data_IF_787688547494
#
_entry.id   IF_787688547494
#
_cell.length_a   1.000
_cell.length_b   1.000
_cell.length_c   1.000
_cell.angle_alpha   90.00
_cell.angle_beta   90.00
_cell.angle_gamma   90.00
#
_symmetry.space_group_name_H-M   'P 1'
#
loop_
_entity.id
_entity.type
_entity.pdbx_description
1 polymer ?
#
# COMPACT_ATOMS: atom_id res chain seq x y z
N UNK A 1 42.93 -0.44 14.95
CA UNK A 1 42.00 -0.93 15.76
C UNK A 1 42.11 -2.25 15.61
N UNK A 2 42.35 -3.07 16.59
CA UNK A 2 41.91 -4.74 16.73
C UNK A 2 40.35 -4.72 16.28
N UNK A 3 40.11 -5.50 15.58
CA UNK A 3 38.83 -5.81 15.76
C UNK A 3 38.52 -6.98 17.08
N UNK A 4 38.37 -6.59 18.22
CA UNK A 4 37.22 -7.77 19.14
C UNK A 4 36.92 -8.76 18.46
N UNK A 5 37.29 -10.43 18.28
CA UNK A 5 36.53 -11.15 17.95
C UNK A 5 35.47 -11.19 18.49
N UNK A 6 34.21 -11.21 17.97
CA UNK A 6 33.03 -11.06 18.41
C UNK A 6 32.68 -12.36 19.13
N UNK A 7 32.26 -12.23 20.25
CA UNK A 7 31.92 -13.48 21.14
C UNK A 7 30.59 -14.66 20.24
N UNK A 8 31.17 -15.97 20.57
CA UNK A 8 29.84 -16.77 19.91
C UNK A 8 28.91 -17.64 21.13
N UNK A 9 28.09 -18.03 20.58
CA UNK A 9 27.55 -19.41 21.35
C UNK A 9 28.25 -20.26 22.01
N UNK A 10 29.75 -21.09 21.61
CA UNK A 10 30.98 -21.34 22.29
C UNK A 10 30.79 -20.73 23.65
N UNK A 11 31.59 -19.64 23.51
CA UNK A 11 31.99 -19.05 25.19
C UNK A 11 31.23 -19.41 26.18
N UNK A 12 29.62 -18.80 25.30
CA UNK A 12 28.26 -18.66 26.43
C UNK A 12 28.28 -19.86 27.16
N UNK A 13 28.24 -20.86 26.16
CA UNK A 13 27.80 -22.15 26.34
C UNK A 13 28.89 -22.45 27.59
N UNK A 14 30.34 -22.60 27.69
CA UNK A 14 31.27 -22.50 28.11
C UNK A 14 31.32 -21.97 29.42
N UNK A 15 31.06 -20.83 29.77
CA UNK A 15 30.57 -19.91 30.86
C UNK A 15 29.85 -20.04 31.60
N UNK A 16 28.16 -20.15 30.86
CA UNK A 16 27.24 -20.81 31.44
C UNK A 16 27.00 -22.21 31.85
N UNK A 17 28.47 -23.07 31.51
CA UNK A 17 27.87 -24.26 31.90
C UNK A 17 26.97 -25.26 31.13
N UNK A 18 26.63 -25.53 29.97
CA UNK A 18 25.96 -25.81 29.63
C UNK A 18 25.92 -25.83 27.67
N UNK A 19 25.54 -27.13 27.36
CA UNK A 19 25.19 -27.29 25.79
C UNK A 19 24.91 -26.14 24.81
N UNK A 20 25.75 -26.39 23.74
CA UNK A 20 25.63 -25.26 22.91
C UNK A 20 24.10 -25.13 22.54
N UNK A 21 23.24 -26.41 22.25
CA UNK A 21 21.97 -26.56 22.17
C UNK A 21 21.32 -26.07 23.00
N UNK A 22 21.53 -25.75 24.48
CA UNK A 22 20.71 -25.06 25.13
C UNK A 22 20.91 -24.18 24.95
N UNK A 23 22.29 -23.21 24.56
CA UNK A 23 22.35 -21.53 24.91
C UNK A 23 21.75 -21.29 23.55
N UNK A 24 21.45 -22.24 22.49
CA UNK A 24 20.56 -21.62 21.36
C UNK A 24 18.69 -22.03 21.39
N UNK A 25 18.66 -23.08 22.57
CA UNK A 25 17.48 -23.12 22.62
C UNK A 25 16.79 -21.83 23.06
N UNK A 26 17.65 -21.22 24.47
CA UNK A 26 17.28 -20.23 25.19
C UNK A 26 16.99 -18.55 24.72
N UNK A 27 18.38 -18.41 23.86
CA UNK A 27 18.42 -17.42 22.90
C UNK A 27 17.74 -17.35 21.66
N UNK A 28 17.29 -17.99 21.42
CA UNK A 28 16.16 -18.01 20.23
C UNK A 28 14.99 -18.45 20.50
N UNK A 29 14.53 -18.38 21.59
CA UNK A 29 13.01 -18.61 22.31
C UNK A 29 12.62 -19.83 22.13
N UNK A 30 13.32 -20.50 21.36
CA UNK A 30 12.42 -21.95 20.38
C UNK A 30 11.88 -22.73 21.69
N UNK A 31 9.95 -22.94 22.00
CA UNK A 31 9.54 -23.74 22.75
C UNK A 31 9.36 -25.15 22.66
N UNK A 32 10.03 -25.62 21.56
CA UNK A 32 10.16 -27.51 20.98
C UNK A 32 11.10 -27.76 22.10
N UNK A 33 10.37 -28.99 22.41
CA UNK A 33 10.44 -30.32 22.97
C UNK A 33 11.17 -30.40 24.27
N UNK A 34 11.59 -29.85 25.14
CA UNK A 34 12.87 -30.04 26.26
C UNK A 34 12.08 -28.70 26.64
N UNK A 35 11.63 -28.99 27.88
CA UNK A 35 12.23 -28.08 29.39
C UNK A 35 12.99 -27.55 29.64
N UNK A 36 14.04 -26.26 29.14
CA UNK A 36 14.99 -25.84 29.78
C UNK A 36 14.16 -24.85 31.34
N UNK A 37 15.22 -25.64 32.34
CA UNK A 37 14.81 -24.95 33.54
C UNK A 37 14.90 -23.54 33.81
N UNK A 38 14.18 -22.61 34.67
CA UNK A 38 14.26 -21.56 34.75
C UNK A 38 15.95 -20.91 35.09
N UNK A 39 16.26 -21.63 36.14
CA UNK A 39 17.66 -20.98 36.36
C UNK A 39 18.70 -20.82 35.37
N UNK A 40 18.46 -22.31 34.67
CA UNK A 40 19.56 -22.15 33.22
C UNK A 40 19.32 -21.30 32.46
N UNK A 41 17.99 -20.77 31.91
CA UNK A 41 17.59 -19.94 31.12
C UNK A 41 18.21 -18.35 31.62
N UNK A 42 17.56 -18.50 32.69
CA UNK A 42 18.48 -16.95 33.58
C UNK A 42 20.33 -16.72 33.49
N UNK A 43 20.91 -17.86 34.04
CA UNK A 43 22.03 -17.78 33.60
C UNK A 43 22.48 -17.96 32.25
N UNK A 44 22.24 -18.44 31.41
CA UNK A 44 22.34 -17.87 29.85
C UNK A 44 22.24 -17.00 29.88
N UNK A 45 21.03 -16.19 29.59
CA UNK A 45 20.59 -14.69 29.46
C UNK A 45 22.01 -13.73 30.30
N UNK A 46 22.16 -13.97 31.33
CA UNK A 46 23.08 -13.06 31.95
C UNK A 46 24.12 -13.20 31.75
N UNK A 47 24.92 -14.43 31.08
CA UNK A 47 26.03 -14.53 30.76
C UNK A 47 26.14 -13.94 29.29
N UNK A 48 25.00 -13.87 28.14
CA UNK A 48 24.87 -13.70 26.70
C UNK A 48 24.88 -12.15 27.18
N UNK A 49 24.38 -11.76 27.84
CA UNK A 49 24.51 -10.00 28.29
C UNK A 49 25.81 -9.49 28.74
N UNK A 50 26.79 -9.71 29.49
CA UNK A 50 27.48 -9.43 30.21
C UNK A 50 29.00 -9.59 28.98
N UNK A 51 28.84 -10.93 28.30
CA UNK A 51 29.48 -10.77 27.09
C UNK A 51 29.30 -10.15 25.78
N UNK A 52 28.53 -9.14 25.97
CA UNK A 52 28.05 -8.42 25.28
C UNK A 52 27.54 -9.06 23.86
N UNK A 53 26.51 -10.96 23.59
CA UNK A 53 26.89 -11.32 22.67
C UNK A 53 25.36 -10.75 21.93
N UNK A 54 25.69 -10.75 20.94
CA UNK A 54 24.17 -10.77 19.68
C UNK A 54 24.04 -11.55 19.12
N UNK A 55 22.85 -11.89 19.19
CA UNK A 55 22.65 -13.28 18.02
C UNK A 55 23.00 -12.90 16.54
N UNK A 56 23.52 -13.48 16.30
CA UNK A 56 23.59 -13.08 14.76
C UNK A 56 22.79 -14.24 13.60
N UNK A 57 21.80 -13.30 13.21
CA UNK A 57 20.44 -13.65 12.76
C UNK A 57 21.50 -14.59 11.39
N UNK A 58 22.07 -14.20 10.59
CA UNK A 58 22.77 -15.32 9.54
C UNK A 58 23.07 -16.47 9.84
N UNK A 59 23.54 -16.56 11.36
CA UNK A 59 24.02 -17.87 11.66
C UNK A 59 22.91 -18.87 12.08
N UNK A 60 21.96 -17.92 12.44
CA UNK A 60 20.22 -18.81 12.60
C UNK A 60 19.52 -19.48 11.40
N UNK A 61 20.15 -18.16 10.39
CA UNK A 61 19.27 -18.45 9.10
C UNK A 61 19.91 -19.37 8.03
N UNK A 62 20.71 -19.83 8.21
CA UNK A 62 22.07 -21.01 8.21
C UNK A 62 21.34 -22.19 8.70
N UNK A 63 20.94 -22.30 9.97
CA UNK A 63 20.46 -23.33 10.47
C UNK A 63 19.33 -24.39 10.20
N UNK A 64 18.40 -22.96 10.09
CA UNK A 64 16.68 -22.97 9.42
C UNK A 64 16.10 -22.74 7.83
N UNK A 65 17.14 -22.63 7.22
CA UNK A 65 16.75 -22.07 6.04
C UNK A 65 15.47 -21.06 5.87
N UNK A 66 16.21 -20.08 7.32
CA UNK A 66 15.01 -18.97 7.44
C UNK A 66 15.58 -17.45 7.77
N UNK A 67 15.31 -16.35 7.76
CA UNK A 67 16.17 -14.96 8.12
C UNK A 67 15.28 -14.72 9.40
N UNK A 68 14.28 -14.70 8.67
CA UNK A 68 12.81 -13.71 9.74
C UNK A 68 12.77 -12.51 9.45
N UNK A 69 13.22 -12.39 8.27
CA UNK A 69 13.50 -10.72 7.54
C UNK A 69 12.40 -10.87 6.18
N UNK A 70 11.87 -10.23 5.77
CA UNK A 70 11.30 -9.61 4.65
C UNK A 70 11.67 -8.55 4.13
N UNK A 71 11.55 -8.67 2.62
CA UNK A 71 11.82 -7.37 2.25
C UNK A 71 10.49 -6.72 1.49
N UNK A 72 10.04 -5.25 1.22
CA UNK A 72 9.43 -4.59 0.77
C UNK A 72 9.66 -3.42 -0.83
N UNK A 73 9.42 -3.55 -1.76
CA UNK A 73 9.57 -2.25 -2.56
C UNK A 73 8.67 -1.35 -2.55
N UNK A 74 8.64 -0.32 -2.04
CA UNK A 74 7.82 0.76 -2.45
C UNK A 74 8.02 1.78 -3.70
N UNK A 75 6.91 1.60 -4.29
CA UNK A 75 7.23 1.97 -6.19
C UNK A 75 6.51 3.18 -6.23
N UNK A 76 6.36 3.96 -4.99
CA UNK A 76 5.79 5.32 -4.96
C UNK A 76 5.64 5.93 -3.54
N UNK A 77 7.07 5.89 -2.93
CA UNK A 77 7.01 6.77 -1.45
C UNK A 77 6.40 8.00 -1.52
N UNK A 78 6.14 8.63 -2.16
CA UNK A 78 6.21 9.97 -2.32
C UNK A 78 4.44 10.11 -2.23
N UNK A 79 3.57 9.22 -2.44
CA UNK A 79 2.15 9.27 -2.10
C UNK A 79 1.87 9.65 -1.02
N UNK A 80 0.84 10.44 -0.66
CA UNK A 80 0.42 10.20 0.68
C UNK A 80 -0.20 8.70 1.09
N UNK A 81 -0.93 8.02 0.01
CA UNK A 81 -1.59 6.96 0.44
C UNK A 81 -0.35 6.11 0.31
N UNK A 82 0.35 6.09 -0.47
CA UNK A 82 1.55 4.85 -0.54
C UNK A 82 2.44 5.29 0.93
N UNK A 83 2.88 5.79 0.91
CA UNK A 83 3.60 6.53 2.30
C UNK A 83 2.73 6.10 3.71
N UNK A 84 1.23 5.94 3.99
CA UNK A 84 0.70 5.47 4.96
C UNK A 84 0.98 3.99 4.66
N UNK A 85 0.55 3.31 3.88
CA UNK A 85 0.80 2.05 3.64
C UNK A 85 1.74 1.46 3.55
N UNK A 86 3.37 1.49 3.74
CA UNK A 86 4.58 2.08 3.88
C UNK A 86 4.54 1.50 5.64
N UNK A 87 4.18 2.28 6.40
CA UNK A 87 4.17 2.37 8.04
C UNK A 87 2.96 1.45 7.86
N UNK A 88 1.58 1.20 7.53
CA UNK A 88 1.18 0.02 8.14
C UNK A 88 1.61 -1.68 8.00
N UNK A 89 2.30 -1.77 6.67
CA UNK A 89 2.94 -2.53 6.40
C UNK A 89 4.40 -3.17 7.65
N UNK A 90 4.88 -2.08 7.74
CA UNK A 90 5.93 -2.40 9.29
C UNK A 90 5.36 -2.22 10.28
N UNK A 91 3.77 -1.76 10.94
CA UNK A 91 2.86 -2.38 11.72
C UNK A 91 3.11 -3.52 11.95
N UNK A 92 2.34 -4.32 10.85
CA UNK A 92 1.93 -4.92 10.64
C UNK A 92 3.07 -6.56 10.33
N UNK A 93 4.31 -6.08 10.11
CA UNK A 93 4.76 -7.31 10.06
C UNK A 93 5.56 -7.28 11.33
N UNK A 94 5.81 -5.93 12.55
CA UNK A 94 6.44 -5.69 13.67
C UNK A 94 5.19 -6.81 14.74
N UNK A 95 3.67 -6.66 14.25
CA UNK A 95 3.21 -7.71 15.64
C UNK A 95 3.01 -8.72 15.23
N UNK A 96 3.70 -9.61 13.75
CA UNK A 96 4.17 -10.79 13.65
C UNK A 96 5.19 -11.13 13.87
N UNK A 97 6.09 -10.59 14.68
CA UNK A 97 7.16 -10.81 15.11
C UNK A 97 8.38 -10.90 14.13
N UNK A 98 8.46 -10.12 12.68
CA UNK A 98 9.14 -10.59 11.45
C UNK A 98 9.60 -9.40 11.36
N UNK A 99 10.77 -8.81 10.93
CA UNK A 99 11.45 -7.80 10.79
C UNK A 99 11.44 -7.14 8.86
N UNK A 100 11.24 -6.12 8.39
CA UNK A 100 11.19 -5.67 7.17
C UNK A 100 11.91 -4.54 6.88
N UNK A 101 12.75 -4.87 5.58
CA UNK A 101 13.38 -3.90 5.03
C UNK A 101 12.30 -3.36 3.86
N UNK A 102 12.46 -1.93 4.08
CA UNK A 102 11.41 -1.24 2.82
C UNK A 102 12.58 -0.74 1.82
N UNK A 103 12.93 -1.01 0.46
CA UNK A 103 13.36 -0.50 -0.33
C UNK A 103 12.30 0.65 -1.19
N UNK A 104 13.24 1.61 -1.36
CA UNK A 104 11.92 2.59 -1.94
C UNK A 104 12.43 2.87 -3.72
N UNK A 105 11.41 2.35 -4.46
CA UNK A 105 11.76 2.68 -6.26
C UNK A 105 11.00 4.11 -6.54
N UNK A 106 11.68 4.56 -6.86
CA UNK A 106 11.69 6.19 -7.73
C UNK A 106 10.85 5.94 -8.99
N UNK A 107 9.82 5.52 -9.26
CA UNK A 107 9.07 5.67 -10.59
C UNK A 107 9.79 5.32 -11.89
N UNK A 108 11.08 5.20 -12.14
CA UNK A 108 11.96 4.44 -12.99
C UNK A 108 11.90 2.54 -13.08
N UNK A 109 11.70 2.52 -13.87
CA UNK A 109 12.12 0.87 -14.19
C UNK A 109 13.10 0.25 -14.24
N UNK A 110 14.12 0.81 -14.34
CA UNK A 110 15.98 0.87 -14.08
C UNK A 110 15.82 0.74 -12.30
N UNK A 111 15.51 1.86 -11.75
CA UNK A 111 15.26 1.94 -9.94
C UNK A 111 14.66 0.76 -9.66
N UNK A 112 13.55 -0.11 -10.28
CA UNK A 112 12.66 -1.22 -9.50
C UNK A 112 13.62 -1.98 -9.74
N UNK A 113 14.36 -2.39 -11.04
CA UNK A 113 15.12 -3.84 -11.39
C UNK A 113 16.17 -3.52 -10.01
N UNK A 114 16.81 -2.54 -9.70
CA UNK A 114 18.06 -2.69 -8.60
C UNK A 114 17.70 -2.84 -7.82
N UNK A 115 16.39 -2.66 -7.14
CA UNK A 115 15.44 -2.52 -5.56
C UNK A 115 15.37 -4.09 -5.64
N UNK A 116 14.14 -5.19 -6.80
CA UNK A 116 14.43 -6.16 -6.92
C UNK A 116 15.30 -7.31 -6.69
N UNK A 117 16.78 -6.87 -7.69
CA UNK A 117 17.98 -7.56 -7.51
C UNK A 117 18.21 -7.76 -6.05
N UNK A 118 18.29 -6.66 -5.41
CA UNK A 118 19.02 -7.02 -3.99
C UNK A 118 17.79 -7.31 -3.78
N UNK A 119 16.46 -7.95 -3.46
CA UNK A 119 15.38 -8.63 -2.85
C UNK A 119 15.81 -10.35 -3.01
N UNK A 120 16.05 -10.32 -4.52
CA UNK A 120 17.06 -11.75 -4.64
C UNK A 120 17.82 -12.68 -4.02
N UNK A 121 18.50 -11.19 -3.20
CA UNK A 121 19.57 -12.22 -2.35
C UNK A 121 18.83 -13.01 -1.36
N UNK A 122 19.99 -13.65 -0.46
CA UNK A 122 19.41 -14.88 0.65
C UNK A 122 18.75 -14.55 1.88
N UNK A 123 19.17 -13.29 1.76
CA UNK A 123 18.89 -12.39 2.91
C UNK A 123 17.16 -12.31 3.48
N UNK A 124 16.27 -12.26 2.57
CA UNK A 124 15.11 -12.41 2.96
C UNK A 124 14.08 -13.89 2.52
N UNK A 125 13.41 -13.52 3.58
CA UNK A 125 12.70 -15.12 3.19
C UNK A 125 11.48 -14.73 2.15
N UNK A 126 11.02 -13.63 1.99
CA UNK A 126 9.77 -13.11 0.81
C UNK A 126 9.89 -11.89 0.78
N UNK A 127 8.97 -11.20 -0.16
CA UNK A 127 9.06 -10.01 0.27
C UNK A 127 7.44 -9.36 -0.69
N UNK A 128 7.35 -8.25 -0.40
CA UNK A 128 5.91 -7.31 -0.41
C UNK A 128 6.08 -6.49 -1.92
N UNK A 129 5.75 -6.20 -2.87
CA UNK A 129 5.66 -5.53 -3.88
C UNK A 129 4.33 -4.42 -3.53
N UNK A 130 4.66 -2.85 -3.40
CA UNK A 130 3.68 -1.68 -2.61
C UNK A 130 2.98 -1.36 -3.73
N UNK A 131 2.20 -0.82 -4.51
CA UNK A 131 1.59 0.17 -5.13
C UNK A 131 2.08 -0.44 -6.55
N UNK A 132 1.71 0.51 -7.55
CA UNK A 132 1.66 0.34 -8.91
C UNK A 132 2.91 0.09 -9.84
N UNK A 133 3.32 0.08 -11.08
CA UNK A 133 4.45 0.36 -11.67
C UNK A 133 3.87 0.72 -13.00
N UNK A 134 4.56 1.71 -13.28
CA UNK A 134 4.68 2.02 -14.96
C UNK A 134 5.25 0.61 -15.53
N UNK A 135 4.84 0.02 -16.73
CA UNK A 135 5.65 -1.27 -17.46
C UNK A 135 5.23 -2.37 -16.63
N UNK A 136 4.53 -2.38 -16.19
CA UNK A 136 4.14 -3.61 -15.06
C UNK A 136 4.29 -5.11 -15.26
N UNK A 137 3.80 -5.31 -16.98
CA UNK A 137 4.45 -6.43 -17.50
C UNK A 137 5.83 -6.99 -17.59
N UNK A 138 6.65 -6.12 -17.68
CA UNK A 138 7.95 -6.53 -17.59
C UNK A 138 8.69 -6.86 -15.69
N UNK A 139 8.31 -6.10 -15.16
CA UNK A 139 8.32 -6.34 -13.95
C UNK A 139 7.94 -7.51 -13.04
N UNK A 140 6.36 -8.24 -13.82
CA UNK A 140 5.61 -9.13 -13.04
C UNK A 140 6.13 -10.72 -13.89
N UNK A 141 7.01 -10.38 -15.42
CA UNK A 141 7.56 -11.34 -15.61
C UNK A 141 9.30 -11.27 -15.14
N UNK A 142 9.61 -10.69 -14.34
CA UNK A 142 11.16 -10.44 -13.66
C UNK A 142 10.31 -11.46 -12.02
N UNK A 143 9.17 -10.89 -11.93
CA UNK A 143 8.60 -11.24 -10.51
C UNK A 143 8.59 -12.76 -10.63
N UNK A 144 7.92 -13.63 -11.62
CA UNK A 144 7.75 -14.96 -11.87
C UNK A 144 8.65 -15.70 -11.95
N UNK A 145 9.93 -14.90 -12.28
CA UNK A 145 11.61 -15.66 -12.32
C UNK A 145 11.80 -15.83 -10.84
N UNK A 146 11.01 -15.29 -10.14
CA UNK A 146 11.61 -15.16 -8.12
C UNK A 146 11.47 -16.45 -7.26
N UNK A 147 12.70 -16.76 -6.96
CA UNK A 147 12.62 -18.23 -6.43
C UNK A 147 11.95 -17.93 -4.99
N UNK A 148 11.81 -17.04 -4.42
CA UNK A 148 10.78 -16.32 -3.78
C UNK A 148 9.38 -16.03 -3.54
N UNK A 149 8.76 -16.20 -2.24
CA UNK A 149 7.46 -15.93 -2.26
C UNK A 149 7.37 -14.77 -2.10
N UNK A 150 6.08 -13.98 -2.90
CA UNK A 150 5.92 -12.53 -3.28
C UNK A 150 4.48 -12.21 -3.08
N UNK A 151 4.03 -11.23 -2.20
CA UNK A 151 2.48 -10.86 -2.81
C UNK A 151 2.76 -8.91 -2.84
N UNK A 152 1.83 -8.94 -4.14
CA UNK A 152 1.79 -7.58 -5.01
C UNK A 152 0.40 -7.21 -3.59
N UNK A 153 0.76 -5.21 -3.31
CA UNK A 153 -0.47 -4.82 -2.22
C UNK A 153 -0.86 -3.65 -3.27
N UNK A 154 -1.70 -3.34 -3.27
CA UNK A 154 -2.22 -1.75 -4.02
C UNK A 154 -2.17 -1.73 -4.94
N UNK A 155 -1.44 -3.12 -5.45
CA UNK A 155 -1.18 -2.96 -7.38
C UNK A 155 -2.67 -3.45 -8.25
N UNK A 156 -2.70 -3.01 -9.75
CA UNK A 156 -3.27 -3.07 -10.59
C UNK A 156 -4.07 -4.59 -10.66
N UNK A 157 -5.21 -4.61 -11.19
CA UNK A 157 -5.57 -5.95 -11.21
C UNK A 157 -4.97 -6.61 -12.06
N UNK A 158 -4.14 -6.65 -13.58
CA UNK A 158 -3.59 -7.06 -14.19
C UNK A 158 -2.17 -8.09 -13.47
N UNK A 159 -1.77 -7.56 -12.13
CA UNK A 159 -0.46 -7.99 -11.71
C UNK A 159 -0.81 -9.55 -11.66
N UNK A 160 0.19 -10.21 -11.72
CA UNK A 160 0.26 -12.01 -11.52
C UNK A 160 0.28 -12.17 -10.00
N UNK A 161 -0.15 -13.24 -9.75
CA UNK A 161 0.34 -14.01 -8.64
C UNK A 161 -0.64 -13.51 -7.57
N UNK A 162 -0.32 -13.70 -6.23
CA UNK A 162 -1.04 -13.73 -4.85
C UNK A 162 -1.13 -11.92 -4.99
N UNK A 163 -2.04 -11.81 -4.48
CA UNK A 163 -2.65 -9.97 -4.67
C UNK A 163 -3.26 -9.97 -2.95
N UNK A 164 -2.95 -8.40 -2.39
CA UNK A 164 -4.07 -7.64 -1.46
C UNK A 164 -4.32 -6.54 -1.60
N UNK A 165 -5.28 -6.13 -2.06
CA UNK A 165 -6.27 -5.03 -2.86
C UNK A 165 -7.33 -4.62 -1.99
N UNK A 166 -7.77 -3.03 -2.62
CA UNK A 166 -9.23 -2.66 -1.94
C UNK A 166 -9.81 -2.94 -3.06
N UNK A 167 -11.07 -3.44 -2.56
CA UNK A 167 -12.04 -3.72 -3.81
C UNK A 167 -12.44 -2.33 -4.66
N UNK A 168 -12.12 -1.61 -5.59
CA UNK A 168 -12.12 -1.22 -6.11
C UNK A 168 -13.71 -0.55 -6.76
N UNK A 169 -14.31 -2.04 -7.40
CA UNK A 169 -15.52 -2.10 -7.84
C UNK A 169 -16.58 -1.77 -6.90
N UNK A 170 -16.83 -2.59 -5.98
CA UNK A 170 -17.59 -2.28 -4.95
C UNK A 170 -17.35 -0.37 -4.40
N UNK A 171 -16.23 -0.27 -4.24
CA UNK A 171 -16.17 1.27 -3.79
C UNK A 171 -16.41 2.26 -4.77
N UNK A 172 -15.93 2.02 -6.34
CA UNK A 172 -17.13 2.77 -6.99
C UNK A 172 -18.40 2.81 -6.78
N UNK A 173 -18.78 1.54 -6.81
CA UNK A 173 -20.42 1.62 -6.94
C UNK A 173 -21.15 2.19 -5.54
N UNK A 174 -20.46 1.85 -4.54
CA UNK A 174 -20.83 2.45 -3.08
C UNK A 174 -20.91 4.37 -3.33
N UNK A 175 -19.67 4.91 -3.95
CA UNK A 175 -19.73 6.04 -4.02
C UNK A 175 -20.93 7.03 -4.98
N UNK A 176 -21.08 5.90 -6.16
CA UNK A 176 -22.00 6.42 -7.20
C UNK A 176 -23.38 5.74 -6.98
N UNK A 177 -23.60 4.61 -5.60
CA UNK A 177 -25.07 4.52 -5.10
C UNK A 177 -25.48 5.62 -4.78
N UNK A 178 -24.53 6.40 -3.90
CA UNK A 178 -24.71 7.50 -2.90
C UNK A 178 -24.96 8.83 -3.65
N UNK A 179 -24.14 9.38 -4.50
CA UNK A 179 -24.66 10.29 -5.49
C UNK A 179 -26.03 10.19 -6.38
N UNK A 180 -26.03 8.90 -7.37
CA UNK A 180 -27.41 9.23 -7.22
C UNK A 180 -29.00 8.76 -6.67
N UNK A 181 -28.15 8.07 -5.32
CA UNK A 181 -29.71 8.53 -4.43
C UNK A 181 -29.62 9.88 -3.79
N UNK A 182 -28.77 10.85 -3.95
CA UNK A 182 -29.27 12.16 -4.16
C UNK A 182 -29.82 12.81 -5.07
N UNK A 183 -29.99 12.05 -6.15
CA UNK A 183 -30.76 12.94 -7.01
C UNK A 183 -29.66 13.02 -8.73
N UNK A 184 -28.54 13.00 -8.03
CA UNK A 184 -27.32 13.46 -9.12
C UNK A 184 -27.38 12.54 -10.41
N UNK A 185 -27.82 12.94 -11.70
CA UNK A 185 -27.65 12.20 -13.00
C UNK A 185 -26.32 13.22 -14.17
N UNK A 186 -25.85 14.26 -13.81
CA UNK A 186 -24.83 14.89 -14.33
C UNK A 186 -23.88 14.89 -13.54
N UNK A 187 -23.27 13.61 -13.07
CA UNK A 187 -21.75 13.42 -12.98
C UNK A 187 -20.44 13.36 -13.57
N UNK A 188 -19.76 13.94 -13.21
CA UNK A 188 -18.14 14.25 -13.72
C UNK A 188 -17.43 13.59 -13.17
N UNK A 189 -16.11 12.81 -14.25
CA UNK A 189 -15.20 12.36 -13.33
C UNK A 189 -14.07 12.91 -14.14
N UNK A 190 -13.15 13.04 -12.75
CA UNK A 190 -11.62 13.86 -12.52
C UNK A 190 -10.77 12.98 -12.05
N UNK A 191 -9.72 12.50 -12.99
CA UNK A 191 -8.64 11.57 -12.19
C UNK A 191 -7.16 11.86 -13.98
N UNK A 192 -6.41 11.29 -13.44
CA UNK A 192 -4.91 11.13 -14.23
C UNK A 192 -5.10 9.61 -14.82
N UNK A 193 -6.11 9.35 -16.22
CA UNK A 193 -5.61 8.54 -16.69
C UNK A 193 -4.06 7.57 -17.26
N UNK A 194 -3.02 8.59 -16.86
CA UNK A 194 -1.73 7.72 -16.65
C UNK A 194 -1.17 7.18 -15.60
N UNK A 195 -2.07 7.57 -14.73
CA UNK A 195 -2.14 6.59 -13.18
C UNK A 195 -2.81 5.49 -13.77
N UNK A 196 -1.83 4.55 -12.89
CA UNK A 196 -2.18 2.78 -13.62
C UNK A 196 -3.40 2.66 -12.77
N UNK A 197 -3.87 3.22 -11.38
CA UNK A 197 -5.32 2.71 -10.82
C UNK A 197 -6.54 3.55 -11.65
N UNK A 198 -5.74 4.65 -12.14
CA UNK A 198 -6.87 5.42 -12.51
C UNK A 198 -7.65 5.00 -13.84
N UNK A 199 -7.63 4.45 -15.13
CA UNK A 199 -7.98 3.48 -16.48
C UNK A 199 -8.96 2.77 -15.46
N UNK A 200 -8.48 1.72 -14.48
CA UNK A 200 -9.47 0.99 -14.17
C UNK A 200 -11.06 1.38 -13.53
N UNK A 201 -10.79 2.51 -12.30
CA UNK A 201 -11.37 3.68 -11.72
C UNK A 201 -12.28 3.83 -12.64
N UNK A 202 -11.81 4.46 -13.95
CA UNK A 202 -12.98 5.55 -14.84
C UNK A 202 -13.41 4.21 -15.63
N UNK A 203 -13.00 2.74 -16.11
CA UNK A 203 -14.24 2.42 -16.75
C UNK A 203 -14.93 1.64 -15.92
N UNK A 204 -14.72 1.38 -14.50
CA UNK A 204 -16.09 0.67 -13.30
C UNK A 204 -16.79 2.27 -13.24
N UNK A 205 -16.49 3.39 -13.10
CA UNK A 205 -17.35 4.55 -13.64
C UNK A 205 -18.25 4.83 -14.59
N UNK A 206 -17.53 4.52 -15.87
CA UNK A 206 -18.64 4.43 -17.25
C UNK A 206 -19.26 3.09 -17.71
N UNK A 207 -18.82 1.87 -16.80
CA UNK A 207 -19.75 1.00 -16.95
C UNK A 207 -21.24 0.88 -15.56
N UNK A 208 -20.73 1.78 -14.68
CA UNK A 208 -21.66 1.40 -13.37
C UNK A 208 -22.55 2.63 -14.11
N UNK A 209 -22.42 3.92 -14.81
CA UNK A 209 -23.14 4.87 -15.16
C UNK A 209 -24.11 4.66 -16.95
N UNK A 210 -23.40 4.06 -17.31
CA UNK A 210 -24.20 2.86 -18.56
C UNK A 210 -25.41 2.03 -18.05
N UNK A 211 -24.66 1.27 -16.79
CA UNK A 211 -25.74 0.09 -16.61
C UNK A 211 -26.47 0.84 -16.09
N UNK A 212 -27.25 2.07 -15.69
CA UNK A 212 -27.90 2.94 -15.15
C UNK A 212 -28.67 3.59 -16.45
N UNK A 213 -28.47 3.76 -17.70
CA UNK A 213 -28.28 4.57 -18.74
C UNK A 213 -28.15 6.00 -18.60
N UNK A 214 -27.53 6.31 -17.52
CA UNK A 214 -26.62 7.41 -17.80
C UNK A 214 -25.40 7.73 -18.61
N UNK A 215 -25.94 8.69 -19.32
CA UNK A 215 -24.92 9.35 -20.21
C UNK A 215 -23.53 9.88 -20.08
N UNK A 216 -22.97 9.81 -19.85
CA UNK A 216 -21.67 10.26 -19.83
C UNK A 216 -20.92 11.15 -20.92
N UNK A 217 -20.95 12.25 -21.39
CA UNK A 217 -19.98 13.30 -22.51
C UNK A 217 -18.99 13.57 -22.13
N UNK A 218 -18.42 13.39 -23.39
CA UNK A 218 -16.77 13.65 -23.42
C UNK A 218 -16.37 14.86 -22.32
N UNK A 219 -17.20 15.92 -22.65
CA UNK A 219 -16.81 17.16 -21.63
C UNK A 219 -16.94 17.23 -20.30
N UNK A 220 -17.80 15.65 -19.37
CA UNK A 220 -17.74 15.36 -18.33
C UNK A 220 -16.33 14.66 -18.06
N UNK A 221 -15.84 13.56 -18.62
CA UNK A 221 -14.21 13.19 -18.23
C UNK A 221 -13.02 14.33 -18.61
N UNK A 222 -12.42 14.87 -17.19
CA UNK A 222 -11.61 15.42 -17.05
C UNK A 222 -10.38 14.68 -16.56
N UNK A 223 -9.79 13.96 -17.81
CA UNK A 223 -8.62 12.94 -17.96
C UNK A 223 -7.79 13.89 -17.85
N UNK A 224 -6.82 14.45 -16.71
CA UNK A 224 -5.47 14.70 -16.82
C UNK A 224 -4.11 13.76 -17.28
N UNK A 225 -4.28 14.11 -18.74
CA UNK A 225 -3.70 12.55 -20.07
C UNK A 225 -2.30 13.20 -19.62
N UNK A 226 -1.33 14.58 -19.73
CA UNK A 226 -0.40 15.01 -19.69
C UNK A 226 0.52 15.27 -18.25
N UNK A 227 -0.06 14.57 -17.29
CA UNK A 227 0.44 14.70 -15.67
C UNK A 227 1.54 13.05 -15.32
N UNK A 228 2.89 14.04 -16.03
CA UNK A 228 3.81 12.69 -15.80
C UNK A 228 3.85 11.53 -14.28
N UNK A 229 3.64 10.78 -13.93
CA UNK A 229 3.72 10.22 -13.03
C UNK A 229 4.91 10.02 -12.49
N UNK A 230 5.26 11.26 -11.92
CA UNK A 230 6.73 11.02 -11.06
C UNK A 230 6.51 12.04 -9.61
N UNK A 231 5.80 10.86 -9.13
CA UNK A 231 5.53 10.63 -7.44
C UNK A 231 6.29 11.48 -6.52
N UNK A 232 8.14 11.61 -6.96
CA UNK A 232 9.22 11.47 -6.31
C UNK A 232 9.76 13.46 -6.26
N UNK A 233 9.01 13.93 -7.33
CA UNK A 233 9.16 15.41 -7.22
C UNK A 233 8.16 16.49 -6.25
N UNK A 234 8.92 17.05 -5.33
CA UNK A 234 8.44 17.81 -4.14
C UNK A 234 7.63 18.56 -4.60
N UNK A 235 6.89 18.93 -5.75
CA UNK A 235 5.89 19.72 -5.79
C UNK A 235 4.69 19.09 -6.93
N UNK A 236 4.84 17.75 -7.10
CA UNK A 236 4.20 17.12 -7.97
C UNK A 236 2.51 17.36 -7.09
N UNK A 237 1.92 17.43 -5.84
CA UNK A 237 0.94 17.93 -5.52
C UNK A 237 0.45 19.12 -5.83
N UNK A 238 1.42 19.56 -5.36
CA UNK A 238 0.91 20.89 -6.05
C UNK A 238 0.24 21.11 -7.36
N UNK A 239 1.19 20.88 -7.98
CA UNK A 239 0.72 20.59 -9.60
C UNK A 239 -0.73 19.63 -10.12
N UNK A 240 -0.52 18.64 -9.12
CA UNK A 240 -1.49 17.91 -9.21
C UNK A 240 -3.10 18.73 -9.02
N UNK A 241 -2.79 19.98 -7.92
CA UNK A 241 -4.09 20.57 -7.23
C UNK A 241 -4.19 21.78 -8.46
N UNK A 242 -3.10 22.48 -9.11
CA UNK A 242 -3.17 23.43 -10.11
C UNK A 242 -4.18 23.10 -11.50
N UNK A 243 -3.58 21.82 -11.43
CA UNK A 243 -4.55 20.80 -12.78
C UNK A 243 -5.92 20.69 -12.68
N UNK A 244 -6.58 19.75 -11.08
CA UNK A 244 -7.79 20.09 -10.84
C UNK A 244 -8.28 20.81 -10.61
N UNK A 245 -7.25 22.96 -10.24
CA UNK A 245 -8.88 23.95 -10.20
C UNK A 245 -8.92 24.00 -11.65
N UNK A 246 -8.17 24.54 -12.87
CA UNK A 246 -8.20 23.96 -14.21
C UNK A 246 -9.29 23.76 -14.86
N UNK A 247 -9.11 22.22 -14.64
CA UNK A 247 -10.18 21.26 -14.95
C UNK A 247 -11.51 21.11 -14.39
N UNK A 248 -11.68 21.55 -13.01
CA UNK A 248 -12.88 22.38 -12.30
C UNK A 248 -13.59 23.21 -12.74
N UNK A 249 -12.75 24.55 -13.21
CA UNK A 249 -13.34 25.43 -13.76
C UNK A 249 -13.84 25.13 -15.14
N UNK A 250 -13.45 24.60 -15.92
CA UNK A 250 -13.78 24.33 -17.30
C UNK A 250 -14.54 23.06 -17.39
N UNK A 251 -15.12 22.21 -16.52
CA UNK A 251 -16.34 21.48 -16.16
C UNK A 251 -17.69 22.36 -16.03
N UNK A 252 -17.37 23.24 -14.91
CA UNK A 252 -18.33 24.37 -14.86
C UNK A 252 -18.79 25.13 -15.50
N UNK A 253 -18.14 25.83 -16.32
CA UNK A 253 -17.98 26.57 -17.29
C UNK A 253 -18.93 26.25 -18.68
N UNK A 254 -18.84 24.96 -18.42
CA UNK A 254 -20.28 24.17 -19.72
C UNK A 254 -21.32 24.65 -19.71
N UNK A 255 -22.05 24.65 -21.47
CA UNK A 255 -23.73 25.11 -21.07
C UNK A 255 -24.27 24.63 -19.76
N UNK A 256 -24.14 23.11 -20.05
CA UNK A 256 -24.82 22.23 -19.17
C UNK A 256 -23.78 22.13 -18.47
N UNK A 257 -23.54 22.14 -16.88
CA UNK A 257 -22.33 21.61 -15.85
C UNK A 257 -22.81 20.48 -15.58
N UNK A 258 -21.80 19.41 -14.87
CA UNK A 258 -21.90 18.76 -13.61
C UNK A 258 -22.33 19.40 -13.09
N UNK A 259 -23.61 18.54 -11.95
CA UNK A 259 -24.22 18.90 -10.84
C UNK A 259 -23.28 17.86 -9.35
N UNK A 260 -22.44 16.66 -9.79
CA UNK A 260 -21.47 16.43 -8.99
C UNK A 260 -19.91 15.92 -9.65
N UNK A 261 -19.01 15.72 -9.10
CA UNK A 261 -17.82 15.62 -9.58
C UNK A 261 -17.18 14.60 -8.75
N UNK A 262 -17.15 13.31 -9.12
CA UNK A 262 -16.46 12.31 -8.99
C UNK A 262 -15.06 12.30 -8.84
N UNK A 263 -13.69 12.36 -7.92
CA UNK A 263 -12.63 12.46 -8.46
C UNK A 263 -11.83 11.21 -7.81
N UNK A 264 -10.61 10.69 -9.37
CA UNK A 264 -10.25 9.65 -8.85
C UNK A 264 -9.79 9.00 -7.80
N UNK A 265 -9.10 10.56 -7.12
CA UNK A 265 -8.36 10.77 -5.98
C UNK A 265 -8.53 11.53 -5.13
N UNK A 266 -8.03 11.92 -3.84
CA UNK A 266 -8.68 12.93 -2.88
C UNK A 266 -7.82 14.11 -2.43
N UNK A 267 -6.66 13.82 -3.50
CA UNK A 267 -5.55 15.02 -4.48
C UNK A 267 -6.22 15.94 -5.37
N UNK A 268 -7.11 15.35 -6.72
CA UNK A 268 -7.68 15.72 -7.43
C UNK A 268 -9.11 16.82 -6.65
N UNK A 269 -9.77 15.95 -5.42
CA UNK A 269 -10.73 16.90 -4.91
C UNK A 269 -10.41 18.14 -4.61
N UNK A 270 -9.08 17.60 -3.52
CA UNK A 270 -9.03 19.19 -2.84
C UNK A 270 -8.33 20.71 -3.84
N UNK A 271 -7.70 19.82 -4.99
CA UNK A 271 -8.15 20.91 -6.33
C UNK A 271 -9.67 21.20 -6.73
N UNK A 272 -10.20 20.39 -6.70
CA UNK A 272 -11.53 20.69 -7.41
C UNK A 272 -12.33 21.80 -6.47
N UNK A 273 -12.26 21.52 -4.57
CA UNK A 273 -12.83 22.30 -3.71
C UNK A 273 -11.93 23.77 -4.15
N UNK A 274 -10.95 24.14 -4.33
CA UNK A 274 -10.50 25.16 -4.51
C UNK A 274 -10.49 25.66 -5.91
N UNK A 275 -11.06 24.67 -6.70
CA UNK A 275 -11.04 25.36 -7.96
C UNK A 275 -12.84 26.07 -8.65
N UNK A 276 -13.76 25.18 -7.59
CA UNK A 276 -15.01 25.73 -6.91
C UNK A 276 -15.04 27.10 -6.48
N UNK A 277 -14.23 26.99 -5.44
CA UNK A 277 -14.17 28.75 -4.78
C UNK A 277 -13.54 29.81 -5.15
N UNK A 278 -12.81 29.72 -6.10
CA UNK A 278 -12.14 30.59 -7.41
C UNK A 278 -13.23 31.18 -8.38
N UNK A 279 -14.12 30.44 -8.59
CA UNK A 279 -15.43 30.95 -9.25
C UNK A 279 -16.39 31.76 -8.69
N UNK A 280 -16.23 31.43 -7.63
CA UNK A 280 -17.27 32.04 -6.83
C UNK A 280 -18.22 31.09 -6.51
N UNK A 281 -18.22 30.12 -6.67
CA UNK A 281 -19.44 28.54 -6.24
C UNK A 281 -19.35 28.20 -4.91
N UNK A 282 -20.34 27.37 -4.33
CA UNK A 282 -20.05 26.88 -3.48
C UNK A 282 -20.56 25.37 -3.71
N UNK A 283 -19.77 24.25 -2.46
CA UNK A 283 -19.64 22.85 -2.48
C UNK A 283 -20.19 23.02 -1.22
N UNK A 284 -21.55 22.19 -1.10
CA UNK A 284 -22.41 21.23 -2.02
C UNK A 284 -23.17 21.93 -2.35
N UNK A 285 -23.54 23.62 -2.59
CA UNK A 285 -24.66 24.44 -3.03
C UNK A 285 -25.23 24.35 -4.46
N UNK A 286 -23.79 24.88 -5.20
CA UNK A 286 -23.42 24.56 -6.62
C UNK A 286 -23.08 23.32 -6.99
N UNK A 287 -22.11 22.71 -6.75
CA UNK A 287 -21.77 21.26 -7.18
C UNK A 287 -21.61 20.25 -5.93
N UNK A 288 -21.28 18.81 -5.79
CA UNK A 288 -21.25 18.11 -4.77
C UNK A 288 -19.88 17.56 -5.39
N UNK A 289 -19.15 17.03 -4.14
CA UNK A 289 -17.73 16.54 -5.03
C UNK A 289 -17.44 15.78 -4.00
N UNK A 290 -17.01 14.47 -4.66
CA UNK A 290 -16.81 12.84 -3.95
C UNK A 290 -15.26 12.85 -4.29
N UNK A 291 -14.24 11.89 -3.55
CA UNK A 291 -13.29 11.55 -3.81
C UNK A 291 -12.84 9.82 -3.58
N UNK A 292 -12.16 9.09 -3.78
CA UNK A 292 -11.10 8.13 -3.36
C UNK A 292 -10.11 8.24 -2.50
N UNK A 293 -9.70 7.75 -1.50
CA UNK A 293 -8.42 6.90 -0.92
C UNK A 293 -8.68 7.42 0.66
N UNK A 294 -9.36 8.37 1.07
CA UNK A 294 -9.70 8.35 2.28
C UNK A 294 -8.71 8.99 3.42
N UNK A 295 -8.32 9.88 2.45
CA UNK A 295 -6.45 10.57 3.21
C UNK A 295 -7.25 11.55 4.20
N UNK A 296 -6.01 11.70 5.40
CA UNK A 296 -6.04 12.82 6.53
C UNK A 296 -6.56 14.28 5.83
N UNK A 297 -5.99 15.02 4.58
CA UNK A 297 -6.54 15.83 3.84
C UNK A 297 -8.31 16.07 3.74
N UNK A 298 -9.09 15.13 4.00
CA UNK A 298 -10.60 15.04 3.32
C UNK A 298 -11.18 15.52 4.41
N UNK A 299 -10.64 15.41 5.98
CA UNK A 299 -11.44 16.27 6.84
C UNK A 299 -10.83 17.19 7.69
N UNK A 300 -9.42 17.61 6.89
CA UNK A 300 -8.87 18.98 7.21
C UNK A 300 -9.11 20.19 6.31
N UNK A 301 -10.35 20.14 5.12
CA UNK A 301 -10.46 20.48 4.48
C UNK A 301 -12.06 21.62 4.54
N UNK A 302 -12.22 22.47 3.90
CA UNK A 302 -13.93 22.61 3.88
C UNK A 302 -14.63 22.76 2.63
N UNK A 303 -15.63 22.53 2.35
CA UNK A 303 -16.47 21.65 3.74
C UNK A 303 -15.58 20.08 3.68
N UNK A 304 -15.73 19.46 4.55
CA UNK A 304 -15.30 18.20 4.85
C UNK A 304 -15.52 17.45 3.60
N UNK A 305 -14.66 16.06 3.12
CA UNK A 305 -15.12 15.69 1.84
C UNK A 305 -15.64 14.65 1.98
N UNK A 306 -16.52 14.04 1.29
CA UNK A 306 -17.17 12.71 0.96
C UNK A 306 -16.17 11.80 0.38
N UNK A 307 -15.80 10.76 0.51
CA UNK A 307 -14.52 9.91 0.14
C UNK A 307 -14.91 8.32 0.83
N UNK A 308 -14.13 7.99 -0.13
CA UNK A 308 -14.12 6.68 0.14
C UNK A 308 -12.94 5.91 0.60
N UNK A 309 -12.87 5.29 1.57
CA UNK A 309 -11.79 5.34 2.99
C UNK A 309 -10.99 3.77 2.53
N UNK A 310 -9.82 3.82 1.95
CA UNK A 310 -9.49 2.22 1.39
C UNK A 310 -8.65 2.04 2.91
N UNK A 311 -9.03 0.76 3.33
CA UNK A 311 -8.72 0.09 4.51
C UNK A 311 -7.07 -0.52 4.69
N UNK A 312 -6.48 0.43 5.04
CA UNK A 312 -4.77 0.25 4.63
C UNK A 312 -4.58 -0.56 5.52
N UNK A 313 -4.99 -0.53 6.83
CA UNK A 313 -4.38 -1.47 7.98
C UNK A 313 -5.06 -2.68 7.57
N UNK A 314 -6.21 -3.56 7.36
CA UNK A 314 -5.94 -4.30 7.04
C UNK A 314 -5.97 -5.21 5.76
N UNK A 315 -5.21 -4.15 4.62
CA UNK A 315 -4.87 -4.61 3.67
C UNK A 315 -3.27 -4.61 4.08
N UNK A 316 -2.54 -4.29 4.90
CA UNK A 316 -1.90 -4.47 5.09
C UNK A 316 -1.02 -5.98 5.90
N UNK A 317 -2.43 -6.01 7.15
CA UNK A 317 -2.28 -6.99 8.02
C UNK A 317 -2.78 -8.43 6.92
N UNK A 318 -3.46 -8.62 5.54
CA UNK A 318 -4.07 -9.65 4.84
C UNK A 318 -2.28 -9.88 4.27
N UNK A 319 -1.63 -8.78 3.65
CA UNK A 319 -0.53 -8.97 3.03
C UNK A 319 0.36 -10.29 3.83
N UNK A 320 0.75 -9.35 4.84
CA UNK A 320 1.96 -9.87 5.79
C UNK A 320 1.66 -11.09 6.15
N UNK A 321 0.27 -11.50 6.44
CA UNK A 321 -0.48 -13.05 6.77
C UNK A 321 0.14 -14.28 5.93
N UNK A 322 -0.47 -13.49 4.39
CA UNK A 322 -0.46 -14.27 3.01
C UNK A 322 1.16 -14.63 2.55
N UNK A 323 1.90 -13.64 2.83
CA UNK A 323 3.03 -13.31 3.08
C UNK A 323 3.91 -14.69 3.40
N UNK A 324 3.36 -14.81 4.36
CA UNK A 324 4.30 -15.64 5.80
C UNK A 324 3.83 -17.17 5.78
N UNK A 325 2.49 -17.59 5.08
CA UNK A 325 1.88 -18.38 4.82
C UNK A 325 2.30 -19.02 3.62
N UNK A 326 2.82 -18.48 2.81
CA UNK A 326 3.42 -18.44 1.22
C UNK A 326 5.17 -19.11 1.78
N UNK A 327 5.29 -18.02 2.61
CA UNK A 327 6.73 -18.52 3.38
C UNK A 327 6.80 -20.27 3.75
N UNK A 328 5.60 -19.87 4.38
CA UNK A 328 5.57 -21.68 5.32
C UNK A 328 5.17 -22.51 4.38
N UNK A 329 4.29 -22.56 2.95
CA UNK A 329 3.94 -23.46 2.48
C UNK A 329 3.69 -23.05 0.79
N UNK A 330 5.04 -23.13 0.07
CA UNK A 330 5.43 -22.46 -0.96
C UNK A 330 4.48 -22.98 -2.26
N UNK A 331 4.28 -24.36 -2.19
CA UNK A 331 3.72 -25.18 -3.09
C UNK A 331 2.07 -25.31 -2.86
N UNK A 332 1.39 -24.81 -1.94
CA UNK A 332 0.23 -24.65 -1.12
C UNK A 332 -0.55 -23.54 -2.83
N UNK A 333 -1.59 -24.34 -3.61
CA UNK A 333 -1.82 -23.63 -4.48
C UNK A 333 -3.15 -22.81 -4.11
N UNK A 334 -3.93 -23.03 -3.00
CA UNK A 334 -5.29 -22.28 -2.09
C UNK A 334 -4.24 -20.86 -1.52
N UNK A 335 -2.86 -20.32 -1.63
CA UNK A 335 -2.57 -19.04 -1.92
C UNK A 335 -2.36 -18.51 -2.13
N UNK A 336 -1.99 -19.08 -3.76
CA UNK A 336 -2.23 -17.93 -5.16
C UNK A 336 -3.68 -17.29 -5.23
N UNK A 337 -3.63 -16.57 -4.19
CA UNK A 337 -5.29 -16.05 -4.45
C UNK A 337 -4.99 -14.42 -4.38
N UNK A 338 -6.10 -13.49 -4.75
CA UNK A 338 -6.28 -12.43 -5.14
C UNK A 338 -7.24 -11.97 -3.47
N UNK A 339 -6.85 -11.49 -2.80
CA UNK A 339 -7.63 -10.86 -1.36
C UNK A 339 -8.15 -8.90 -1.71
N UNK A 340 -9.53 -9.15 -2.22
CA UNK A 340 -9.95 -7.99 -2.06
C UNK A 340 -10.87 -7.66 -0.61
N UNK A 341 -10.43 -6.33 -0.40
CA UNK A 341 -10.34 -5.99 0.91
C UNK A 341 -11.43 -4.89 0.71
N UNK A 342 -12.61 -4.77 1.13
CA UNK A 342 -14.07 -3.66 1.41
C UNK A 342 -13.42 -2.41 1.81
N UNK A 343 -14.09 -1.24 0.79
CA UNK A 343 -13.31 0.21 0.78
C UNK A 343 -15.06 0.54 2.19
N UNK A 344 -14.73 1.59 2.73
CA UNK A 344 -15.68 2.49 3.67
C UNK A 344 -16.13 3.71 3.11
N UNK A 345 -17.20 3.90 2.34
CA UNK A 345 -17.78 5.09 2.09
C UNK A 345 -18.24 6.09 3.36
N UNK A 346 -16.93 6.87 3.29
CA UNK A 346 -17.20 8.23 4.58
C UNK A 346 -17.72 9.28 4.01
N UNK A 347 -19.44 9.34 4.77
CA UNK A 347 -20.23 10.44 4.19
C UNK A 347 -20.17 11.80 5.27
N UNK A 348 -19.67 13.12 4.24
CA UNK A 348 -19.34 14.19 4.79
C UNK A 348 -19.91 15.22 4.14
N UNK A 349 -19.46 16.22 4.48
CA UNK A 349 -20.11 17.85 3.82
C UNK A 349 -20.39 18.11 2.62
N UNK A 350 -19.46 17.23 1.96
CA UNK A 350 -19.69 17.81 0.48
C UNK A 350 -20.40 17.59 -0.66
N UNK A 351 -21.59 17.16 -0.27
CA UNK A 351 -22.22 16.50 -1.64
C UNK A 351 -23.52 16.74 -0.66
N UNK A 352 -24.74 17.12 -1.42
CA UNK A 352 -26.28 17.43 -0.95
C UNK A 352 -27.29 16.88 -2.12
N UNK A 353 -28.14 17.08 -1.73
CA UNK A 353 -29.36 16.52 -3.03
C UNK A 353 -29.65 17.43 -4.26
N UNK A 354 -30.18 16.67 -5.34
CA UNK A 354 -30.68 18.28 -6.46
C UNK A 354 -32.05 18.23 -6.55
#
# INVERSE_FOLDING_TARGET
MSRKAAVGIREIAQEAGVSISTVSKVLNNRRVGVRIGRETRQRVTEVSQRLGYQPNPFASALRSNRTGIIGAVNLNPGGWFMGRMGVEVQLAAQKRGVELFVGTATGRSENVEAQLSILQGQLFDGFLLLGDMPNYQDAARKLTNLDKPYVSVAAGVDVPGPMVHTDEALGIKQILDYLVSLGHRKIAFMGSLAWPLAPERFQLFQAYLNARGLCIPDAYVSAVDNFPYQPTEFDALERMHQVAIQHTQSLLQQPNPPTAIFCAADAFALGALKGVMQMGLSVPQDVSVTSFDGTDGTFACQPELTTLRRPIKKVAADAIDLLLALIDSPDDPTLQKRILVEPELIVRDSCASV
#
